data_IF_637958278308
#
_entry.id   IF_637958278308
#
_cell.length_a   1.000
_cell.length_b   1.000
_cell.length_c   1.000
_cell.angle_alpha   90.00
_cell.angle_beta   90.00
_cell.angle_gamma   90.00
#
_symmetry.space_group_name_H-M   'P 1'
#
loop_
_entity.id
_entity.type
_entity.pdbx_description
1 polymer ?
#
# COMPACT_ATOMS: atom_id res chain seq x y z
N UNK A 1 27.65 -21.18 -12.18
CA UNK A 1 26.97 -22.32 -11.70
C UNK A 1 25.22 -21.65 -11.79
N UNK A 2 24.70 -21.85 -12.82
CA UNK A 2 23.31 -21.63 -13.37
C UNK A 2 22.08 -22.65 -12.11
N UNK A 3 21.86 -21.90 -11.26
CA UNK A 3 20.54 -22.96 -11.02
C UNK A 3 19.32 -21.88 -11.36
N UNK A 4 19.08 -21.95 -12.43
CA UNK A 4 17.41 -22.06 -13.44
C UNK A 4 16.75 -22.77 -11.75
N UNK A 5 15.71 -21.53 -11.68
CA UNK A 5 14.47 -21.94 -10.85
C UNK A 5 13.30 -21.37 -11.77
N UNK A 6 12.97 -21.90 -13.04
CA UNK A 6 11.80 -21.16 -13.66
C UNK A 6 10.68 -21.01 -12.87
N UNK A 7 10.07 -21.06 -11.77
CA UNK A 7 8.86 -20.57 -11.34
C UNK A 7 8.34 -19.02 -11.46
N UNK A 8 8.01 -18.78 -12.58
CA UNK A 8 6.52 -18.14 -12.81
C UNK A 8 6.57 -18.47 -14.23
N UNK A 9 5.11 -18.96 -14.76
CA UNK A 9 4.59 -18.79 -16.67
C UNK A 9 5.01 -17.10 -16.61
N UNK A 10 5.48 -16.86 -17.59
CA UNK A 10 5.71 -15.40 -18.47
C UNK A 10 4.02 -15.02 -18.63
N UNK A 11 3.47 -14.80 -17.49
CA UNK A 11 2.10 -14.18 -17.72
C UNK A 11 2.13 -12.71 -17.59
N UNK A 12 2.10 -12.22 -19.15
CA UNK A 12 1.50 -11.22 -19.51
C UNK A 12 0.99 -10.55 -18.05
N UNK A 13 0.66 -9.42 -17.92
CA UNK A 13 0.02 -9.13 -16.57
C UNK A 13 -1.77 -9.29 -17.07
N UNK A 14 -2.48 -10.38 -16.66
CA UNK A 14 -3.81 -10.73 -17.14
C UNK A 14 -4.08 -9.68 -15.81
N UNK A 15 -5.52 -9.21 -15.92
CA UNK A 15 -6.30 -8.83 -14.79
C UNK A 15 -6.33 -9.81 -13.29
N UNK A 16 -5.40 -10.02 -12.47
CA UNK A 16 -5.62 -10.62 -11.14
C UNK A 16 -5.76 -9.63 -10.33
N UNK A 17 -6.98 -9.99 -9.63
CA UNK A 17 -6.93 -9.17 -8.33
C UNK A 17 -6.26 -9.23 -7.53
N UNK A 18 -5.79 -8.86 -6.35
CA UNK A 18 -5.62 -8.84 -5.24
C UNK A 18 -5.39 -9.98 -4.74
N UNK A 19 -7.22 -10.38 -4.86
CA UNK A 19 -7.43 -11.71 -3.71
C UNK A 19 -6.52 -12.73 -4.57
N UNK A 20 -6.69 -12.52 -5.86
CA UNK A 20 -5.97 -14.26 -6.21
C UNK A 20 -4.50 -13.97 -6.30
N UNK A 21 -3.49 -13.34 -6.27
CA UNK A 21 -2.50 -13.26 -5.85
C UNK A 21 -2.11 -13.57 -4.69
N UNK A 22 -3.22 -13.33 -3.21
CA UNK A 22 -3.21 -13.63 -1.90
C UNK A 22 -3.39 -15.59 -1.89
N UNK A 23 -4.41 -16.07 -2.59
CA UNK A 23 -4.82 -17.17 -2.98
C UNK A 23 -3.19 -17.72 -3.26
N UNK A 24 -2.53 -17.43 -4.12
CA UNK A 24 -1.64 -17.96 -4.56
C UNK A 24 -0.12 -17.87 -3.97
N UNK A 25 -0.18 -17.14 -3.22
CA UNK A 25 0.43 -17.24 -2.33
C UNK A 25 0.43 -17.79 -1.05
N UNK A 26 -0.67 -18.04 -0.63
CA UNK A 26 -0.88 -19.20 0.24
C UNK A 26 -0.61 -20.35 -0.37
N UNK A 27 -0.82 -20.84 -1.74
CA UNK A 27 -0.26 -22.05 -2.16
C UNK A 27 1.23 -22.08 -2.42
N UNK A 28 2.31 -21.05 -2.70
CA UNK A 28 3.19 -21.03 -2.84
C UNK A 28 4.23 -21.30 -1.25
N UNK A 29 3.53 -20.90 -0.28
CA UNK A 29 4.49 -21.42 0.94
C UNK A 29 3.47 -21.43 2.18
N UNK A 30 2.46 -22.97 2.30
CA UNK A 30 2.05 -23.44 2.91
C UNK A 30 1.88 -23.30 4.29
N UNK A 31 0.88 -21.65 4.84
CA UNK A 31 0.72 -21.92 5.74
C UNK A 31 -0.28 -22.74 6.13
N UNK A 32 0.24 -22.87 7.39
CA UNK A 32 -0.33 -23.98 8.12
C UNK A 32 -2.02 -23.57 8.72
N UNK A 33 -3.35 -24.38 8.44
CA UNK A 33 -4.32 -23.60 8.51
C UNK A 33 -4.91 -23.19 9.78
N UNK A 34 -5.02 -21.80 10.27
CA UNK A 34 -4.88 -21.20 11.61
C UNK A 34 -6.36 -21.84 12.37
N UNK A 35 -7.54 -22.26 12.08
CA UNK A 35 -8.41 -22.79 12.48
C UNK A 35 -8.45 -24.36 12.61
N UNK A 36 -7.05 -25.30 12.39
CA UNK A 36 -6.91 -26.58 12.32
C UNK A 36 -6.30 -26.71 13.44
N UNK A 37 -4.99 -26.27 13.55
CA UNK A 37 -3.88 -26.56 14.76
C UNK A 37 -2.77 -25.20 14.93
N UNK A 38 -3.18 -24.71 16.04
CA UNK A 38 -2.99 -23.51 16.64
C UNK A 38 -1.49 -23.75 16.68
N UNK A 39 -0.95 -24.81 17.62
CA UNK A 39 0.24 -24.83 17.63
C UNK A 39 1.28 -25.27 16.22
N UNK A 40 0.94 -25.85 15.57
CA UNK A 40 1.75 -25.78 14.31
C UNK A 40 1.93 -24.77 13.62
N UNK A 41 1.06 -23.90 14.00
CA UNK A 41 0.72 -22.45 13.31
C UNK A 41 2.16 -21.52 14.22
N UNK A 42 1.87 -21.72 15.43
CA UNK A 42 3.25 -20.95 16.39
C UNK A 42 4.70 -21.66 15.61
N UNK A 43 4.86 -22.62 16.01
CA UNK A 43 5.63 -23.36 15.59
C UNK A 43 6.42 -22.79 13.99
N UNK A 44 5.52 -22.70 13.30
CA UNK A 44 5.86 -22.81 12.08
C UNK A 44 6.14 -20.88 12.09
N UNK A 45 5.18 -20.08 12.58
CA UNK A 45 5.51 -19.11 12.79
C UNK A 45 6.89 -18.69 13.46
N UNK A 46 7.33 -19.13 14.58
CA UNK A 46 8.74 -18.93 15.14
C UNK A 46 9.64 -18.99 13.78
N UNK A 47 9.48 -20.35 13.14
CA UNK A 47 10.97 -20.72 12.08
C UNK A 47 10.64 -19.62 10.76
N UNK A 48 9.85 -19.09 10.73
CA UNK A 48 9.67 -19.12 8.78
C UNK A 48 8.71 -17.21 8.80
N UNK A 49 8.33 -16.96 9.75
CA UNK A 49 7.77 -15.59 10.20
C UNK A 49 8.36 -14.09 8.79
N UNK A 50 9.38 -14.62 9.60
CA UNK A 50 10.43 -13.35 8.77
C UNK A 50 10.99 -13.56 7.29
N UNK A 51 11.58 -14.49 6.66
CA UNK A 51 11.48 -14.90 5.32
C UNK A 51 9.76 -14.72 4.10
N UNK A 52 8.89 -15.36 5.18
CA UNK A 52 7.33 -15.41 4.68
C UNK A 52 6.76 -13.95 4.43
N UNK A 53 6.96 -12.84 5.67
CA UNK A 53 6.86 -11.14 5.80
C UNK A 53 7.58 -10.47 4.35
N UNK A 54 8.76 -10.92 4.22
CA UNK A 54 9.46 -10.50 3.46
C UNK A 54 9.26 -10.86 1.62
N UNK A 55 9.34 -12.31 1.41
CA UNK A 55 8.25 -12.72 0.06
C UNK A 55 6.90 -11.84 -0.11
N UNK A 56 6.19 -11.49 0.96
CA UNK A 56 4.74 -11.19 0.69
C UNK A 56 4.85 -9.73 0.52
N UNK A 57 5.41 -9.23 1.08
CA UNK A 57 6.00 -7.78 1.30
C UNK A 57 6.57 -7.18 -0.31
N UNK A 58 7.36 -8.22 -0.81
CA UNK A 58 8.12 -7.86 -2.37
C UNK A 58 6.82 -7.74 -3.33
N UNK A 59 6.26 -9.64 -3.32
CA UNK A 59 5.20 -9.88 -4.43
C UNK A 59 3.92 -8.67 -3.96
N UNK A 60 3.66 -8.14 -2.63
CA UNK A 60 2.59 -6.74 -2.68
C UNK A 60 3.63 -5.85 -3.43
N UNK A 61 4.45 -5.13 -3.32
CA UNK A 61 5.01 -4.32 -3.75
C UNK A 61 4.99 -4.71 -5.19
N UNK A 62 5.07 -5.75 -5.86
CA UNK A 62 5.77 -6.17 -7.27
C UNK A 62 4.48 -6.04 -8.23
N UNK A 63 2.92 -6.61 -7.70
CA UNK A 63 1.99 -7.08 -8.21
C UNK A 63 0.50 -6.37 -7.37
N UNK A 64 0.59 -5.06 -6.53
CA UNK A 64 -0.78 -4.91 -5.90
C UNK A 64 -0.39 -3.40 -5.82
N UNK A 65 0.14 -2.89 -6.68
CA UNK A 65 0.80 -1.06 -6.57
C UNK A 65 1.11 -0.42 -4.95
N UNK A 66 1.21 -1.31 -4.18
CA UNK A 66 1.55 -1.02 -2.68
C UNK A 66 2.73 -0.13 -3.31
N UNK A 67 3.61 -0.67 -4.16
CA UNK A 67 5.10 -0.17 -4.17
C UNK A 67 5.29 1.49 -4.29
N UNK A 68 3.82 2.04 -4.63
CA UNK A 68 4.32 3.47 -5.42
C UNK A 68 4.80 4.32 -4.09
N UNK A 69 4.57 4.00 -2.65
CA UNK A 69 4.89 4.62 -1.97
C UNK A 69 6.71 4.68 -1.57
N UNK A 70 7.24 4.00 -2.06
CA UNK A 70 8.79 3.46 -1.71
C UNK A 70 9.53 3.76 -2.94
N UNK A 71 8.60 4.27 -4.17
CA UNK A 71 9.09 5.14 -5.01
C UNK A 71 9.87 6.39 -4.81
N UNK A 72 9.27 6.88 -3.77
CA UNK A 72 8.88 8.62 -3.62
C UNK A 72 10.95 8.82 -2.82
N UNK A 73 11.28 9.90 -3.38
CA UNK A 73 12.33 10.39 -3.12
C UNK A 73 11.78 10.97 -1.17
N UNK A 74 13.37 11.09 -0.39
CA UNK A 74 12.58 11.98 0.85
C UNK A 74 12.23 13.20 0.74
N UNK A 75 12.75 13.77 -0.45
CA UNK A 75 12.06 15.32 -0.96
C UNK A 75 10.79 15.00 -1.38
N UNK A 76 10.34 14.16 -1.61
CA UNK A 76 9.26 14.11 -2.43
C UNK A 76 8.25 13.23 -1.62
N UNK A 77 8.52 12.81 -0.53
CA UNK A 77 7.80 12.75 0.80
C UNK A 77 7.37 13.46 1.84
N UNK A 78 8.84 14.63 1.95
CA UNK A 78 8.69 15.28 2.42
C UNK A 78 7.58 16.97 1.94
N UNK A 79 7.69 16.88 0.40
CA UNK A 79 6.89 17.72 -0.17
C UNK A 79 5.11 17.16 -0.23
N UNK A 80 4.85 15.63 0.00
CA UNK A 80 3.77 15.06 0.31
C UNK A 80 3.15 14.86 1.73
N UNK A 81 3.83 15.22 2.48
CA UNK A 81 3.77 15.56 3.50
C UNK A 81 3.39 17.42 3.74
N UNK A 82 3.99 18.31 3.25
CA UNK A 82 3.76 19.31 3.94
C UNK A 82 2.23 19.85 2.60
N UNK A 83 2.21 19.22 1.74
CA UNK A 83 1.15 19.62 0.99
C UNK A 83 -0.49 18.82 1.56
N UNK A 84 0.09 17.57 2.53
CA UNK A 84 -1.29 16.90 3.28
C UNK A 84 -1.53 18.25 4.20
N UNK A 85 -0.27 18.68 5.33
CA UNK A 85 -0.71 19.19 6.01
C UNK A 85 -1.48 20.81 6.09
N UNK A 86 -0.95 21.39 4.83
CA UNK A 86 -1.71 22.78 4.41
C UNK A 86 -2.97 22.03 3.72
N UNK A 87 -3.52 21.24 3.24
CA UNK A 87 -5.63 20.95 2.97
C UNK A 87 -5.54 20.43 4.79
N UNK A 88 -4.93 19.91 5.44
CA UNK A 88 -5.78 19.94 6.53
C UNK A 88 -6.08 20.84 7.11
N UNK A 89 -5.18 21.79 7.49
CA UNK A 89 -5.44 23.24 7.74
C UNK A 89 -6.42 23.68 7.41
N UNK A 90 -6.51 23.91 5.35
CA UNK A 90 -7.76 24.32 4.98
C UNK A 90 -9.23 23.61 5.37
N UNK A 91 -8.97 22.10 5.96
CA UNK A 91 -10.20 22.00 6.68
C UNK A 91 -10.40 21.62 7.51
N UNK A 92 -9.56 22.50 8.61
CA UNK A 92 -9.80 22.56 10.13
C UNK A 92 -10.64 23.85 9.89
N UNK A 93 -9.58 25.10 9.48
CA UNK A 93 -10.40 26.62 8.73
C UNK A 93 -11.72 26.18 8.47
N UNK A 94 -12.13 25.41 7.10
CA UNK A 94 -13.80 25.08 7.08
C UNK A 94 -14.88 24.67 8.22
N UNK A 95 -14.10 23.83 8.82
CA UNK A 95 -14.89 23.20 10.16
C UNK A 95 -15.00 24.14 11.48
N UNK A 96 -14.31 25.01 11.66
CA UNK A 96 -14.12 26.18 12.58
C UNK A 96 -15.14 27.41 12.53
N UNK A 97 -15.36 27.89 13.30
CA UNK A 97 -16.19 29.01 13.17
C UNK A 97 -15.66 30.33 13.04
N UNK A 98 -14.78 30.41 11.65
CA UNK A 98 -13.95 31.07 11.17
C UNK A 98 -15.19 32.18 10.45
N UNK A 99 -15.24 33.33 10.07
CA UNK A 99 -15.55 33.88 9.16
C UNK A 99 -15.18 34.31 8.28
N UNK A 100 -15.43 33.67 7.37
CA UNK A 100 -14.90 32.94 5.58
C UNK A 100 -16.38 33.57 4.78
N UNK A 101 -15.93 34.47 3.80
CA UNK A 101 -17.08 34.61 2.47
C UNK A 101 -17.25 33.31 1.92
N UNK A 102 -18.37 33.59 1.38
CA UNK A 102 -18.86 31.92 0.62
C UNK A 102 -18.02 31.65 -0.68
N UNK A 103 -18.12 32.77 -1.27
CA UNK A 103 -16.82 32.63 -2.29
C UNK A 103 -15.43 32.11 -2.21
N UNK A 104 -14.79 32.36 -1.08
CA UNK A 104 -13.81 31.57 -0.35
C UNK A 104 -13.89 30.43 -0.50
N UNK A 105 -15.11 29.70 0.88
CA UNK A 105 -15.36 28.98 1.06
C UNK A 105 -15.28 27.88 -0.36
N UNK A 106 -15.92 28.38 -1.15
CA UNK A 106 -16.58 27.50 -2.35
C UNK A 106 -14.75 27.58 -3.10
N UNK A 107 -13.86 28.27 -3.00
CA UNK A 107 -12.85 28.09 -4.05
C UNK A 107 -12.02 27.08 -3.10
N UNK A 108 -12.04 27.03 -1.54
CA UNK A 108 -11.35 25.83 -1.11
C UNK A 108 -11.83 24.97 -1.25
N UNK A 109 -13.11 24.39 -1.11
CA UNK A 109 -13.80 23.28 -1.28
C UNK A 109 -13.50 23.06 -3.16
N UNK A 110 -13.63 23.47 -4.01
CA UNK A 110 -12.99 23.39 -5.33
C UNK A 110 -11.79 22.84 -5.77
N UNK A 111 -10.93 23.79 -4.56
CA UNK A 111 -9.37 23.01 -4.82
C UNK A 111 -8.77 21.75 -3.85
N UNK A 112 -9.50 22.04 -3.20
CA UNK A 112 -9.30 20.69 -2.18
C UNK A 112 -8.56 19.54 -2.40
N UNK A 113 -7.31 18.45 -2.23
CA UNK A 113 -6.55 17.66 -2.27
C UNK A 113 -6.74 17.17 -4.36
N UNK A 114 -6.72 18.49 -4.69
CA UNK A 114 -6.64 18.40 -6.44
C UNK A 114 -5.25 18.60 -6.38
N UNK A 115 -4.52 18.02 -7.91
CA UNK A 115 -2.98 18.20 -7.64
C UNK A 115 -2.48 20.01 -7.71
N UNK A 116 -1.63 20.44 -7.37
CA UNK A 116 -1.07 21.56 -7.74
C UNK A 116 -1.23 22.25 -8.78
N UNK A 117 -1.81 23.15 -9.82
CA UNK A 117 -2.03 23.05 -10.88
C UNK A 117 -0.44 23.25 -11.29
N UNK A 118 0.48 23.57 -12.52
CA UNK A 118 1.94 23.92 -12.72
C UNK A 118 1.68 25.05 -12.95
#
# INVERSE_FOLDING_TARGET
MEFGIQFFPDVSPEHKSGKQYFEEALYWRALPNPEKDQEQLEQWWNVNSVDWVWQLRSMMIEHCDFGYYSQFSDQQKELLEQYYDANKLLVDCLNSECYMSKEVRQEIEDTLLLPAAD
#
